data_IF_186679518152
#
_entry.id   IF_186679518152
#
_cell.length_a   1.000
_cell.length_b   1.000
_cell.length_c   1.000
_cell.angle_alpha   90.00
_cell.angle_beta   90.00
_cell.angle_gamma   90.00
#
_symmetry.space_group_name_H-M   'P 1'
#
loop_
_entity.id
_entity.type
_entity.pdbx_description
1 polymer ?
#
# COMPACT_ATOMS: atom_id res chain seq x y z
N UNK A 1 -10.69 15.67 11.02
CA UNK A 1 -9.86 15.01 10.21
C UNK A 1 -10.12 15.16 8.88
N UNK A 2 -9.18 15.59 8.14
CA UNK A 2 -9.47 15.56 6.50
C UNK A 2 -9.27 14.37 5.70
N UNK A 3 -10.16 12.89 5.69
CA UNK A 3 -9.77 12.29 4.90
C UNK A 3 -9.43 12.84 3.37
N UNK A 4 -8.32 13.10 2.73
CA UNK A 4 -7.97 12.67 1.68
C UNK A 4 -8.16 11.27 1.32
N UNK A 5 -8.86 11.68 -0.01
CA UNK A 5 -9.55 10.89 -0.73
C UNK A 5 -8.01 9.99 -1.48
N UNK A 6 -8.23 8.88 -1.30
CA UNK A 6 -7.06 7.91 -2.06
C UNK A 6 -7.71 7.48 -3.43
N UNK A 7 -6.67 8.05 -3.86
CA UNK A 7 -6.98 8.00 -5.75
C UNK A 7 -6.83 6.15 -6.07
N UNK A 8 -8.10 5.50 -6.50
CA UNK A 8 -7.73 3.94 -6.81
C UNK A 8 -6.19 4.00 -7.78
N UNK A 9 -5.80 4.61 -8.88
CA UNK A 9 -5.01 4.67 -9.23
C UNK A 9 -3.60 4.49 -8.73
N UNK A 10 -3.27 5.05 -6.91
CA UNK A 10 -2.45 4.92 -6.33
C UNK A 10 -2.14 3.54 -6.22
N UNK A 11 -3.64 3.01 -5.71
CA UNK A 11 -3.89 1.99 -5.06
C UNK A 11 -3.23 1.02 -6.07
N UNK A 12 -4.15 0.61 -6.99
CA UNK A 12 -3.74 0.11 -8.70
C UNK A 12 -1.64 -0.09 -8.62
N UNK A 13 -1.06 0.73 -8.85
CA UNK A 13 -0.14 1.37 -8.78
C UNK A 13 1.18 0.32 -7.89
N UNK A 14 0.38 1.02 -6.67
CA UNK A 14 1.35 -0.01 -5.37
C UNK A 14 1.03 -1.25 -5.49
N UNK A 15 0.09 -1.80 -5.81
CA UNK A 15 -0.40 -3.30 -6.02
C UNK A 15 0.48 -3.86 -7.14
N UNK A 16 0.85 -3.00 -8.04
CA UNK A 16 1.05 -3.67 -9.38
C UNK A 16 3.13 -3.81 -9.32
N UNK A 17 3.73 -2.73 -8.45
CA UNK A 17 4.81 -1.86 -8.39
C UNK A 17 5.02 -1.74 -6.83
N UNK A 18 4.92 -2.28 -6.01
CA UNK A 18 5.24 -2.16 -4.24
C UNK A 18 6.78 -1.63 -4.43
N UNK A 19 7.23 -1.28 -3.57
CA UNK A 19 8.39 -1.09 -3.19
C UNK A 19 8.70 -1.97 -2.22
N UNK A 20 7.52 -2.14 -1.42
CA UNK A 20 7.88 -3.59 -0.26
C UNK A 20 6.58 -4.20 -0.21
N UNK A 21 6.36 -5.62 -0.07
CA UNK A 21 5.66 -6.38 0.25
C UNK A 21 5.80 -7.13 1.23
N UNK A 22 5.02 -7.29 2.58
CA UNK A 22 5.07 -8.11 3.54
C UNK A 22 3.93 -8.59 4.22
N UNK A 23 3.63 -9.89 4.32
CA UNK A 23 2.29 -10.85 4.71
C UNK A 23 1.71 -10.29 6.04
N UNK A 24 0.38 -10.31 5.75
CA UNK A 24 -0.16 -9.79 7.04
C UNK A 24 -0.28 -10.82 8.24
N UNK A 25 0.38 -10.65 9.31
CA UNK A 25 0.17 -11.78 10.52
C UNK A 25 -0.81 -11.84 10.81
N UNK A 26 -1.92 -11.20 11.38
CA UNK A 26 -3.18 -11.66 11.64
C UNK A 26 -4.31 -12.39 10.39
N UNK A 27 -3.78 -12.22 9.02
CA UNK A 27 -4.77 -12.68 8.24
C UNK A 27 -3.50 -13.55 7.52
N UNK A 28 -3.83 -14.80 7.26
CA UNK A 28 -3.12 -15.36 6.63
C UNK A 28 -3.61 -15.79 5.07
N UNK A 29 -2.66 -15.27 4.42
CA UNK A 29 -3.29 -15.38 3.12
C UNK A 29 -3.22 -13.76 2.33
N UNK A 30 -3.54 -13.20 3.37
CA UNK A 30 -3.06 -11.22 3.02
C UNK A 30 -2.34 -10.71 2.57
N UNK A 31 -1.61 -9.91 2.21
CA UNK A 31 -0.25 -8.96 1.65
C UNK A 31 -0.76 -7.49 1.79
N UNK A 32 0.12 -6.87 2.39
CA UNK A 32 1.03 -5.11 2.77
C UNK A 32 1.44 -5.13 1.39
N UNK A 33 1.32 -4.25 0.80
CA UNK A 33 1.98 -3.60 -0.21
C UNK A 33 2.00 -2.31 0.22
N UNK A 34 3.02 -1.62 0.00
CA UNK A 34 3.88 -0.39 0.00
C UNK A 34 4.82 0.39 -0.86
N UNK A 35 4.48 1.39 -1.30
CA UNK A 35 5.22 2.20 -2.23
C UNK A 35 4.61 3.89 -1.75
N UNK A 36 5.57 4.73 -1.82
CA UNK A 36 5.33 6.12 -1.86
C UNK A 36 4.73 6.65 -3.18
N UNK A 37 4.02 7.80 -2.80
CA UNK A 37 3.09 8.36 -4.03
C UNK A 37 3.25 9.77 -4.35
N UNK A 38 4.27 9.68 -4.98
CA UNK A 38 4.58 11.22 -5.13
C UNK A 38 3.67 12.74 -5.29
N UNK A 39 2.58 11.98 -5.98
CA UNK A 39 1.23 12.84 -6.36
C UNK A 39 0.82 13.39 -4.83
N UNK A 40 1.46 12.32 -3.84
CA UNK A 40 0.81 12.87 -2.45
C UNK A 40 1.80 13.21 -1.77
N UNK A 41 2.66 13.75 -2.17
CA UNK A 41 3.64 14.47 -1.07
C UNK A 41 4.80 13.62 -0.81
N UNK A 42 5.04 12.33 -1.88
CA UNK A 42 6.04 11.22 -1.28
C UNK A 42 5.86 10.72 0.19
N UNK A 43 4.04 10.54 0.24
CA UNK A 43 3.86 9.73 1.28
C UNK A 43 3.80 8.43 1.16
N UNK A 44 3.79 7.45 2.05
CA UNK A 44 3.97 6.37 1.82
C UNK A 44 2.39 5.45 2.03
N UNK A 45 1.79 4.96 0.61
CA UNK A 45 0.51 4.36 1.07
C UNK A 45 0.53 3.13 1.34
N UNK A 46 -0.20 2.14 2.11
CA UNK A 46 -0.40 0.61 2.31
C UNK A 46 -1.39 0.54 2.01
N UNK A 47 -1.35 -0.35 0.73
CA UNK A 47 -2.34 -1.30 0.56
C UNK A 47 -2.36 -2.97 0.48
N UNK A 48 -3.62 -3.30 1.72
CA UNK A 48 -4.10 -4.29 2.44
C UNK A 48 -5.28 -5.46 0.86
N UNK A 49 -4.48 -6.35 0.34
CA UNK A 49 -5.26 -7.08 -0.28
C UNK A 49 -4.71 -9.06 0.16
N UNK A 50 -5.65 -9.64 -1.18
CA UNK A 50 -5.78 -10.91 -1.21
C UNK A 50 -5.64 -11.19 -2.57
N UNK A 51 -4.43 -11.65 -3.02
CA UNK A 51 -3.99 -12.40 -4.14
C UNK A 51 -5.42 -13.07 -4.15
N UNK A 52 -5.87 -13.26 -6.12
CA UNK A 52 -7.08 -14.26 -6.01
C UNK A 52 -6.35 -14.69 -7.13
N UNK A 53 -6.85 -15.79 -8.15
CA UNK A 53 -6.44 -17.05 -8.68
C UNK A 53 -5.21 -16.77 -9.54
N UNK A 54 -3.85 -17.14 -10.12
CA UNK A 54 -2.42 -16.99 -10.54
C UNK A 54 -2.28 -15.86 -10.30
N UNK A 55 -2.39 -14.90 -9.07
CA UNK A 55 -1.61 -13.55 -8.73
C UNK A 55 -2.05 -12.13 -10.03
N UNK A 56 -2.81 -12.82 -11.29
CA UNK A 56 -3.02 -11.39 -11.64
C UNK A 56 -4.55 -10.84 -11.56
N UNK A 57 -5.25 -11.18 -10.43
CA UNK A 57 -6.55 -10.40 -9.80
C UNK A 57 -5.80 -10.00 -8.11
N UNK A 58 -6.21 -8.98 -7.98
CA UNK A 58 -6.23 -8.62 -6.29
C UNK A 58 -7.48 -7.90 -5.53
N UNK A 59 -7.69 -8.69 -4.88
CA UNK A 59 -9.21 -8.22 -4.05
C UNK A 59 -8.40 -7.30 -2.72
N UNK A 60 -8.90 -6.17 -3.30
CA UNK A 60 -8.61 -4.81 -2.04
C UNK A 60 -9.35 -4.57 -0.64
N UNK A 61 -8.75 -4.67 0.31
CA UNK A 61 -9.10 -5.31 1.78
C UNK A 61 -9.18 -3.67 2.51
N UNK A 62 -8.28 -2.75 2.33
CA UNK A 62 -7.66 -1.20 2.94
C UNK A 62 -6.24 -0.83 2.34
N UNK A 63 -7.11 0.49 1.56
CA UNK A 63 -5.76 1.55 1.43
C UNK A 63 -5.64 2.57 2.18
N UNK A 64 -4.82 3.04 2.81
CA UNK A 64 -4.44 4.21 3.69
C UNK A 64 -3.35 4.94 3.92
N UNK A 65 -3.01 5.52 3.84
CA UNK A 65 -1.81 6.46 4.13
C UNK A 65 -0.68 5.92 5.50
N UNK A 66 0.28 5.35 5.33
CA UNK A 66 1.13 4.82 6.39
C UNK A 66 2.09 6.11 7.10
N UNK A 67 1.48 6.54 7.96
CA UNK A 67 2.45 8.13 8.57
C UNK A 67 3.87 7.26 9.53
N UNK A 68 4.14 5.93 9.97
CA UNK A 68 4.98 5.45 10.57
C UNK A 68 5.71 5.35 9.88
N UNK A 69 5.49 4.83 9.02
CA UNK A 69 6.56 4.25 7.25
C UNK A 69 6.85 5.44 6.52
N UNK A 70 5.78 6.48 6.45
CA UNK A 70 6.59 7.50 5.88
C UNK A 70 7.69 8.52 6.39
N UNK A 71 7.32 8.37 7.73
CA UNK A 71 8.43 9.13 8.74
C UNK A 71 9.94 8.33 8.87
N UNK A 72 9.63 6.91 8.99
CA UNK A 72 10.72 6.56 8.95
C UNK A 72 11.56 6.03 7.24
N UNK A 73 10.89 6.03 5.89
CA UNK A 73 11.44 6.06 4.69
C UNK A 73 12.08 7.22 4.25
N UNK A 74 12.17 8.49 4.98
CA UNK A 74 12.47 9.95 5.11
C UNK A 74 14.19 9.69 5.61
N UNK A 75 14.30 8.73 6.46
CA UNK A 75 15.62 8.76 7.05
C UNK A 75 16.54 7.60 6.05
N UNK A 76 16.01 6.85 5.50
CA UNK A 76 16.74 5.63 4.37
C UNK A 76 17.36 6.27 3.56
N UNK A 77 17.30 7.64 3.20
CA UNK A 77 17.63 8.08 2.13
C UNK A 77 18.93 9.38 2.53
#
# INVERSE_FOLDING_TARGET
>A
MRLRAIEPLWVERVVAEPELVEADLNHPGRLRAFARVPECGGRVLRVVYEPLQDGAEALIITALLDRGRTRNWRTSG
#
